data_IF_732946350910
#
_entry.id   IF_732946350910
#
_cell.length_a   1.000
_cell.length_b   1.000
_cell.length_c   1.000
_cell.angle_alpha   90.00
_cell.angle_beta   90.00
_cell.angle_gamma   90.00
#
_symmetry.space_group_name_H-M   'P 1'
#
loop_
_entity.id
_entity.type
_entity.pdbx_description
1 polymer ?
#
# COMPACT_ATOMS: atom_id res chain seq x y z
N UNK A 1 -0.62 7.46 -15.59
CA UNK A 1 0.98 6.66 -15.69
C UNK A 1 0.39 5.20 -15.90
N UNK A 2 1.30 4.84 -16.93
CA UNK A 2 1.32 3.10 -16.58
C UNK A 2 1.91 2.68 -15.75
N UNK A 3 1.82 1.39 -14.47
CA UNK A 3 2.38 1.55 -13.61
C UNK A 3 2.17 -0.10 -13.95
N UNK A 4 3.58 -0.79 -13.89
CA UNK A 4 3.23 -2.57 -14.06
C UNK A 4 4.42 -2.58 -13.01
N UNK A 5 3.94 -4.31 -12.44
CA UNK A 5 5.19 -4.95 -11.35
C UNK A 5 5.61 -6.13 -12.33
N UNK A 6 5.49 -5.92 -13.70
CA UNK A 6 6.05 -6.63 -14.63
C UNK A 6 7.49 -6.11 -15.11
N UNK A 7 8.27 -6.73 -15.38
CA UNK A 7 9.94 -5.97 -15.71
C UNK A 7 9.56 -5.73 -17.07
N UNK A 8 9.21 -6.04 -17.69
CA UNK A 8 8.61 -5.06 -18.98
C UNK A 8 7.21 -5.26 -19.75
N UNK A 9 6.72 -4.14 -20.70
CA UNK A 9 5.62 -4.06 -20.95
C UNK A 9 5.62 -4.47 -22.30
N UNK A 10 4.33 -5.45 -22.46
CA UNK A 10 3.99 -6.15 -23.79
C UNK A 10 4.06 -5.30 -25.05
N UNK A 11 4.31 -5.75 -25.81
CA UNK A 11 4.11 -4.54 -27.59
C UNK A 11 5.05 -2.77 -27.44
N UNK A 12 5.67 -2.90 -26.12
CA UNK A 12 6.56 -1.67 -25.47
C UNK A 12 8.16 -1.94 -26.14
N UNK A 13 8.90 -1.18 -26.58
CA UNK A 13 10.07 -0.84 -26.39
C UNK A 13 10.63 0.27 -24.99
N UNK A 14 11.25 -0.27 -24.47
CA UNK A 14 12.18 1.05 -23.54
C UNK A 14 12.61 1.50 -24.35
N UNK A 15 12.89 3.13 -24.38
CA UNK A 15 13.38 4.17 -25.15
C UNK A 15 14.97 4.49 -23.67
N UNK A 16 14.46 4.47 -22.58
CA UNK A 16 15.92 4.97 -21.72
C UNK A 16 15.12 4.65 -20.33
N UNK A 17 16.36 4.35 -19.39
CA UNK A 17 15.87 3.89 -18.11
C UNK A 17 16.00 4.74 -17.23
N UNK A 18 15.58 5.67 -16.35
CA UNK A 18 15.42 6.56 -15.51
C UNK A 18 16.12 6.42 -13.93
N UNK A 19 16.43 4.77 -13.94
CA UNK A 19 17.12 4.34 -12.29
C UNK A 19 15.61 3.98 -11.79
N UNK A 20 16.04 3.48 -9.87
CA UNK A 20 15.39 3.13 -9.19
C UNK A 20 14.50 4.22 -8.98
N UNK A 21 13.30 3.54 -9.01
CA UNK A 21 12.71 5.11 -7.60
C UNK A 21 12.38 4.12 -6.82
N UNK A 22 11.72 4.55 -5.11
CA UNK A 22 11.40 4.38 -3.92
C UNK A 22 10.18 5.69 -3.49
N UNK A 23 9.23 4.79 -3.28
CA UNK A 23 8.50 6.01 -1.91
C UNK A 23 8.04 5.13 -0.32
N UNK A 24 7.88 6.31 0.18
CA UNK A 24 7.58 6.13 1.33
C UNK A 24 7.16 6.44 2.13
N UNK A 25 5.38 6.77 3.15
CA UNK A 25 4.85 7.54 3.13
C UNK A 25 4.57 6.34 4.81
N UNK A 26 4.38 7.49 6.12
CA UNK A 26 4.50 7.03 7.38
C UNK A 26 2.93 7.46 7.97
N UNK A 27 2.06 6.62 7.94
CA UNK A 27 0.58 7.13 9.01
C UNK A 27 0.63 6.61 10.15
N UNK A 28 -0.11 7.48 11.25
CA UNK A 28 -0.42 7.08 12.42
C UNK A 28 -1.80 7.10 12.40
N UNK A 29 -2.45 5.90 13.28
CA UNK A 29 -3.54 6.03 13.75
C UNK A 29 -3.81 6.40 15.30
N UNK A 30 -4.72 7.50 15.86
CA UNK A 30 -4.61 7.92 17.09
C UNK A 30 -4.83 6.41 17.89
N UNK A 31 -4.72 6.25 19.24
CA UNK A 31 -4.89 5.51 20.05
C UNK A 31 -6.04 4.77 20.10
N UNK A 32 -7.24 5.72 20.09
CA UNK A 32 -8.73 5.15 20.00
C UNK A 32 -8.66 4.14 18.82
N UNK A 33 -8.40 4.81 17.55
CA UNK A 33 -8.03 3.52 16.37
C UNK A 33 -7.64 2.52 16.43
N UNK A 34 -6.49 2.42 17.15
CA UNK A 34 -5.60 1.13 17.42
C UNK A 34 -6.28 0.32 18.42
N UNK A 35 -6.68 0.53 19.43
CA UNK A 35 -7.53 0.15 20.22
C UNK A 35 -9.09 -1.02 19.65
N UNK A 36 -9.76 -0.87 18.96
CA UNK A 36 -10.79 -0.69 18.18
C UNK A 36 -10.26 -1.81 17.10
N UNK A 37 -9.17 -1.27 16.47
CA UNK A 37 -8.54 -2.21 15.42
C UNK A 37 -8.01 -3.59 16.27
N UNK A 38 -7.64 -3.38 17.66
CA UNK A 38 -6.78 -4.92 18.34
C UNK A 38 -7.74 -5.41 19.02
N UNK A 39 -9.39 -5.05 19.34
CA UNK A 39 -10.82 -5.84 19.29
C UNK A 39 -10.88 -6.26 18.14
N UNK A 40 -11.24 -6.14 17.37
CA UNK A 40 -11.45 -6.82 16.15
C UNK A 40 -10.18 -8.05 15.61
N UNK A 41 -9.28 -7.49 15.58
CA UNK A 41 -8.19 -8.39 15.28
C UNK A 41 -8.52 -9.80 15.77
N UNK A 42 -8.59 -10.19 17.19
CA UNK A 42 -9.38 -11.00 17.97
C UNK A 42 -10.59 -11.99 17.12
N UNK A 43 -11.53 -11.61 16.60
CA UNK A 43 -12.33 -12.04 15.91
C UNK A 43 -11.95 -12.76 14.44
N UNK A 44 -10.81 -12.25 14.01
CA UNK A 44 -10.59 -13.08 12.86
C UNK A 44 -10.87 -12.61 11.56
N UNK A 45 -10.89 -12.61 10.57
CA UNK A 45 -10.78 -11.90 9.22
C UNK A 45 -10.20 -10.53 8.53
N UNK A 46 -11.05 -9.82 7.60
CA UNK A 46 -10.41 -8.31 7.33
C UNK A 46 -10.93 -7.20 8.72
N UNK A 47 -9.42 -6.78 8.76
CA UNK A 47 -9.41 -5.57 9.73
C UNK A 47 -9.53 -4.54 9.20
N UNK A 48 -11.12 -4.00 8.50
CA UNK A 48 -11.07 -3.26 7.88
C UNK A 48 -10.65 -1.35 8.05
N UNK A 49 -9.92 -1.23 9.27
CA UNK A 49 -9.50 -0.11 9.64
C UNK A 49 -7.93 -0.18 9.71
N UNK A 50 -7.14 -1.06 9.10
CA UNK A 50 -6.18 -1.20 8.67
C UNK A 50 -5.84 -1.49 7.16
N UNK A 51 -6.97 -2.05 6.57
CA UNK A 51 -7.07 -2.37 4.84
C UNK A 51 -7.27 -0.75 4.66
N UNK A 52 -7.90 0.02 5.09
CA UNK A 52 -8.21 1.69 5.13
C UNK A 52 -6.92 2.44 4.81
N UNK A 53 -6.49 1.82 6.23
CA UNK A 53 -5.04 2.74 6.43
C UNK A 53 -3.87 2.57 5.55
N UNK A 54 -4.27 1.03 4.94
CA UNK A 54 -3.00 0.69 3.93
C UNK A 54 -3.80 1.30 2.45
N UNK A 55 -4.97 1.38 2.17
CA UNK A 55 -5.11 2.11 0.70
C UNK A 55 -4.82 3.86 1.07
N UNK A 56 -4.81 4.26 1.80
CA UNK A 56 -4.54 5.51 2.01
C UNK A 56 -2.90 5.87 1.78
N UNK A 57 -1.94 5.02 2.57
CA UNK A 57 -0.85 5.01 2.49
C UNK A 57 0.20 4.20 0.97
N UNK A 58 -1.31 3.81 -0.04
CA UNK A 58 -0.39 3.67 -1.16
C UNK A 58 -0.90 4.89 -2.20
#
# INVERSE_FOLDING_TARGET
MLVVTTENVPGQRVREVKGQVFGLVVRSRGLGGNIMASIRALGGGEITEYTQLLEEAR
#
